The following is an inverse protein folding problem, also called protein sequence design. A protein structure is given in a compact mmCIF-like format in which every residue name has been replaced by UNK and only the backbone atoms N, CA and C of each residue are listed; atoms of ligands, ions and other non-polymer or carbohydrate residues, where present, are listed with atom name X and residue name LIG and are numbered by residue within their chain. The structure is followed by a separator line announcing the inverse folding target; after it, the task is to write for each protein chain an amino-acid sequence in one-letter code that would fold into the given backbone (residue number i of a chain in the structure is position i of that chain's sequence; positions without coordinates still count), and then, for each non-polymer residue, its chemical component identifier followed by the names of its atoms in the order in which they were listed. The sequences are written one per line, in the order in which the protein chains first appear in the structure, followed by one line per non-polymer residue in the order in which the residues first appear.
data_IF_196904774465
#
_entry.id   IF_196904774465
#
_cell.length_a   1.000
_cell.length_b   1.000
_cell.length_c   1.000
_cell.angle_alpha   90.00
_cell.angle_beta   90.00
_cell.angle_gamma   90.00
#
_symmetry.space_group_name_H-M   'P 1'
#
loop_
_entity.id
_entity.type
_entity.pdbx_description
1 polymer ?
#
# COMPACT_ATOMS: atom_id res chain seq x y z
N UNK A 1 12.00 4.56 16.86
CA UNK A 1 13.08 4.01 17.27
C UNK A 1 14.20 5.33 16.11
N UNK A 2 15.17 5.74 17.09
CA UNK A 2 16.09 7.00 16.35
C UNK A 2 16.53 6.04 15.27
N UNK A 3 16.35 7.09 14.15
CA UNK A 3 16.85 6.79 12.49
C UNK A 3 18.32 7.43 12.16
N UNK A 4 19.02 6.73 11.40
CA UNK A 4 20.18 7.00 11.36
C UNK A 4 20.92 7.07 10.34
N UNK A 5 21.75 7.78 8.72
CA UNK A 5 21.95 7.65 7.91
C UNK A 5 23.25 7.47 8.14
N UNK A 6 24.00 6.12 6.54
CA UNK A 6 24.53 5.54 6.30
C UNK A 6 25.62 7.14 5.41
N UNK A 7 26.80 7.17 6.22
CA UNK A 7 27.48 7.99 5.85
C UNK A 7 28.87 7.50 4.79
N UNK A 8 29.58 6.37 4.61
CA UNK A 8 30.16 5.41 3.75
C UNK A 8 29.44 5.03 2.35
N UNK A 9 30.26 4.89 1.54
CA UNK A 9 29.60 4.70 0.30
C UNK A 9 29.06 3.10 -0.08
N UNK A 10 29.42 2.44 1.30
CA UNK A 10 29.04 0.86 1.24
C UNK A 10 29.19 0.63 2.71
N UNK A 11 27.65 0.01 3.62
CA UNK A 11 28.21 -0.36 4.85
C UNK A 11 27.32 -1.69 4.75
N UNK A 12 28.26 -2.57 5.21
CA UNK A 12 27.92 -4.13 5.08
C UNK A 12 26.64 -3.91 6.54
N UNK A 13 25.53 -4.68 6.37
CA UNK A 13 24.24 -5.27 7.30
C UNK A 13 25.08 -6.76 7.45
N UNK A 14 24.97 -7.27 8.87
CA UNK A 14 25.44 -8.51 9.06
C UNK A 14 24.82 -9.36 10.02
N UNK A 15 24.78 -10.60 9.84
CA UNK A 15 23.96 -11.57 11.17
C UNK A 15 24.61 -11.46 12.13
N UNK A 16 25.92 -11.49 12.56
CA UNK A 16 26.40 -10.95 13.86
C UNK A 16 27.53 -9.64 13.17
N UNK A 17 27.75 -9.31 14.52
CA UNK A 17 28.39 -8.43 15.48
C UNK A 17 30.15 -8.42 14.94
N UNK A 18 30.52 -9.15 14.04
CA UNK A 18 31.95 -9.58 13.87
C UNK A 18 32.27 -8.94 12.01
N UNK A 19 33.02 -8.57 11.43
CA UNK A 19 33.41 -8.72 10.13
C UNK A 19 33.61 -10.31 9.74
N UNK A 20 32.88 -10.97 8.84
CA UNK A 20 33.20 -12.08 8.41
C UNK A 20 32.55 -11.70 7.20
N UNK A 21 32.87 -12.53 6.12
CA UNK A 21 31.96 -12.60 4.72
C UNK A 21 30.95 -13.55 4.74
N UNK A 22 31.24 -14.76 5.55
CA UNK A 22 30.34 -15.70 5.80
C UNK A 22 28.87 -14.72 6.64
N UNK A 23 29.25 -13.47 6.98
CA UNK A 23 28.21 -13.07 8.04
C UNK A 23 27.02 -11.69 7.19
N UNK A 24 27.96 -11.57 6.30
CA UNK A 24 26.81 -10.66 5.09
C UNK A 24 26.18 -10.80 4.50
N UNK A 25 24.93 -9.76 5.16
CA UNK A 25 23.49 -10.24 4.44
C UNK A 25 22.69 -9.46 3.58
N UNK A 26 23.51 -7.83 3.27
CA UNK A 26 23.45 -7.13 2.34
C UNK A 26 24.09 -5.68 2.61
N UNK A 27 24.71 -5.13 1.35
CA UNK A 27 25.58 -3.59 1.88
C UNK A 27 24.64 -2.73 1.11
N UNK A 28 24.45 -1.47 2.46
CA UNK A 28 23.41 -0.88 2.61
C UNK A 28 24.25 0.52 1.61
N UNK A 29 23.65 0.96 0.59
CA UNK A 29 24.49 2.29 0.26
C UNK A 29 24.57 3.68 1.01
N UNK A 30 25.44 4.66 0.20
CA UNK A 30 25.84 5.62 1.15
C UNK A 30 24.16 6.76 1.27
N UNK A 31 23.43 7.42 1.98
CA UNK A 31 22.19 7.94 2.68
C UNK A 31 20.99 6.55 2.90
N UNK A 32 21.34 5.58 2.73
CA UNK A 32 20.09 4.38 3.70
C UNK A 32 20.24 5.13 4.66
N UNK A 33 18.50 5.14 4.64
CA UNK A 33 18.34 5.30 6.21
C UNK A 33 18.26 4.10 7.13
N UNK A 34 18.48 3.68 8.17
CA UNK A 34 18.50 2.78 9.56
C UNK A 34 17.93 3.03 10.60
N UNK A 35 17.00 1.95 11.27
CA UNK A 35 16.15 2.07 12.62
C UNK A 35 17.26 1.64 13.69
N UNK A 36 17.46 2.51 14.75
CA UNK A 36 18.57 1.35 15.56
C UNK A 36 17.28 0.57 16.74
N UNK A 37 17.39 -0.49 16.86
CA UNK A 37 16.88 -1.35 18.02
C UNK A 37 17.83 -1.29 18.57
N UNK A 38 19.10 -1.67 19.23
CA UNK A 38 19.45 -1.24 20.30
C UNK A 38 21.28 -1.73 20.11
N UNK A 39 22.03 -1.38 20.88
CA UNK A 39 23.38 -1.75 21.19
C UNK A 39 23.44 -2.60 21.38
N UNK A 40 24.82 -3.19 20.33
CA UNK A 40 25.17 -4.94 20.63
C UNK A 40 26.02 -4.98 21.94
N UNK A 41 26.41 -6.48 22.41
CA UNK A 41 27.12 -6.55 23.23
C UNK A 41 28.71 -6.42 23.00
N UNK A 42 28.76 -6.19 21.63
CA UNK A 42 30.26 -5.59 21.14
C UNK A 42 30.11 -4.04 21.40
N UNK A 43 30.59 -2.86 22.05
CA UNK A 43 30.61 -1.94 21.59
C UNK A 43 30.85 -0.73 20.59
N UNK A 44 31.57 -1.31 19.39
CA UNK A 44 30.98 -0.75 18.16
C UNK A 44 30.04 -0.96 16.76
N UNK A 45 29.20 -2.35 17.64
CA UNK A 45 27.81 -2.39 16.49
C UNK A 45 26.86 -1.70 17.04
N UNK A 46 25.96 -1.76 16.70
CA UNK A 46 24.38 -1.54 16.45
C UNK A 46 23.87 -2.82 15.89
N UNK A 47 22.49 -3.46 16.18
CA UNK A 47 21.48 -3.73 15.64
C UNK A 47 20.77 -2.61 15.42
N UNK A 48 20.17 -2.85 13.96
CA UNK A 48 19.43 -2.39 13.55
C UNK A 48 18.76 -2.69 12.19
N UNK A 49 17.67 -2.29 11.29
CA UNK A 49 16.38 -2.46 10.91
C UNK A 49 16.78 -1.27 9.69
N UNK A 50 16.20 -2.03 8.43
CA UNK A 50 16.40 -1.15 7.35
C UNK A 50 15.18 -1.84 6.34
N UNK A 51 14.91 -0.97 5.20
CA UNK A 51 13.66 -1.50 4.17
C UNK A 51 14.75 -0.76 2.87
N UNK A 52 15.07 -2.11 2.15
CA UNK A 52 15.95 -2.09 1.11
C UNK A 52 15.52 -2.89 0.15
N UNK A 53 14.94 -2.38 -1.11
CA UNK A 53 14.54 -2.75 -2.48
C UNK A 53 12.76 -3.58 -2.09
N UNK A 54 12.26 -2.98 -1.02
CA UNK A 54 10.50 -3.87 -1.00
C UNK A 54 11.21 -4.54 0.59
N UNK A 55 12.07 -5.24 0.66
CA UNK A 55 12.43 -5.87 2.19
C UNK A 55 13.16 -5.22 3.09
N UNK A 56 12.56 -6.04 4.35
CA UNK A 56 12.84 -5.54 5.59
C UNK A 56 13.63 -6.06 6.15
N UNK A 57 15.34 -5.50 6.20
CA UNK A 57 16.57 -6.26 6.88
C UNK A 57 16.75 -6.01 8.14
N UNK A 58 17.02 -6.61 9.09
CA UNK A 58 17.76 -6.55 10.09
C UNK A 58 19.17 -7.07 10.41
N UNK A 59 19.91 -6.98 10.99
CA UNK A 59 21.18 -7.49 11.34
C UNK A 59 22.20 -5.95 12.31
N UNK A 60 23.47 -6.49 12.42
CA UNK A 60 24.41 -5.61 12.84
C UNK A 60 25.06 -4.45 11.67
N UNK A 61 25.23 -3.39 12.57
CA UNK A 61 26.18 -2.86 11.44
C UNK A 61 27.40 -1.94 12.37
N UNK A 62 28.53 -1.72 11.97
CA UNK A 62 29.17 -0.92 12.80
C UNK A 62 29.03 0.79 12.56
N UNK A 63 29.11 1.21 13.82
CA UNK A 63 28.13 2.35 14.34
C UNK A 63 28.96 3.50 13.86
N UNK A 64 30.44 3.71 14.19
CA UNK A 64 31.55 4.81 13.29
C UNK A 64 30.45 5.02 11.96
N UNK A 65 29.84 4.56 11.01
CA UNK A 65 28.98 4.67 10.03
C UNK A 65 28.12 5.42 9.70
N UNK A 66 27.39 5.60 11.02
CA UNK A 66 26.27 6.01 10.86
C UNK A 66 26.01 7.57 11.41
N UNK A 67 25.16 8.44 11.03
CA UNK A 67 25.29 10.05 11.67
C UNK A 67 23.61 9.75 12.13
N UNK A 68 23.18 10.10 13.19
CA UNK A 68 21.67 10.80 13.37
C UNK A 68 21.14 11.41 12.68
N UNK A 69 19.51 11.21 12.01
CA UNK A 69 18.97 11.96 11.30
C UNK A 69 18.07 12.89 12.27
N UNK A 70 18.51 13.82 11.65
CA UNK A 70 17.67 15.16 12.71
C UNK A 70 16.91 15.78 12.06
N UNK A 71 16.69 15.73 10.49
CA UNK A 71 15.44 15.89 9.67
C UNK A 71 15.79 15.47 7.87
N UNK A 72 14.54 14.52 7.46
CA UNK A 72 14.17 14.13 6.53
C UNK A 72 14.49 15.28 5.42
N UNK A 73 15.59 15.05 4.37
CA UNK A 73 15.08 15.50 2.98
C UNK A 73 14.02 15.27 2.07
N UNK A 74 13.26 15.87 2.05
CA UNK A 74 12.04 15.37 1.46
C UNK A 74 11.72 15.70 -0.32
N UNK A 75 11.90 15.51 -1.31
CA UNK A 75 11.89 15.44 -2.34
C UNK A 75 10.49 15.06 -3.02
N UNK A 76 10.17 16.61 -4.08
CA UNK A 76 8.77 15.56 -5.03
C UNK A 76 9.59 14.35 -6.03
N UNK A 77 8.72 13.57 -6.64
CA UNK A 77 9.40 12.36 -7.63
C UNK A 77 8.43 13.37 -8.41
N UNK A 78 7.10 13.35 -8.54
CA UNK A 78 6.09 13.75 -9.57
C UNK A 78 5.21 14.20 -9.29
N UNK A 79 4.29 14.92 -10.05
CA UNK A 79 2.39 15.01 -9.01
C UNK A 79 1.50 14.46 -9.83
N UNK A 80 0.39 14.73 -9.36
CA UNK A 80 -0.67 13.97 -9.69
C UNK A 80 -1.65 15.00 -10.11
N UNK A 81 -2.24 15.72 -10.85
CA UNK A 81 -2.92 16.73 -10.91
C UNK A 81 -2.05 17.56 -9.92
N UNK A 82 -2.39 18.17 -9.03
CA UNK A 82 -2.14 18.86 -7.75
C UNK A 82 -1.35 18.45 -6.73
N UNK A 83 -0.86 16.91 -6.84
CA UNK A 83 -1.02 16.30 -5.33
C UNK A 83 0.20 15.89 -5.78
N UNK A 84 1.03 16.08 -4.95
CA UNK A 84 3.02 15.83 -4.96
C UNK A 84 3.12 14.63 -4.24
N UNK A 85 3.40 13.95 -5.24
CA UNK A 85 4.09 12.57 -4.65
C UNK A 85 5.68 12.92 -4.03
N UNK A 86 5.77 12.57 -2.82
CA UNK A 86 6.80 12.85 -1.89
C UNK A 86 7.26 11.84 -1.68
N UNK A 87 9.15 11.65 -1.32
CA UNK A 87 9.78 10.74 -1.14
C UNK A 87 10.70 11.49 -0.34
N UNK A 88 11.75 11.15 0.73
CA UNK A 88 12.34 11.00 1.65
C UNK A 88 13.58 10.87 1.03
N UNK A 89 14.98 11.41 1.09
CA UNK A 89 15.93 10.99 0.30
C UNK A 89 16.42 9.57 1.14
N UNK A 90 16.87 8.78 -0.19
CA UNK A 90 18.00 7.59 0.88
C UNK A 90 16.81 6.24 0.79
N UNK A 91 15.83 6.49 0.41
CA UNK A 91 14.55 5.95 0.92
C UNK A 91 13.56 5.37 -0.54
N UNK A 92 13.14 4.05 -0.44
CA UNK A 92 12.04 3.64 -1.50
C UNK A 92 10.71 4.52 -1.46
N UNK A 93 10.27 4.29 -0.67
CA UNK A 93 9.02 4.59 0.33
C UNK A 93 8.60 5.88 -0.07
N UNK A 94 7.51 6.38 -0.47
CA UNK A 94 7.01 7.29 -0.85
C UNK A 94 5.32 7.86 -0.61
N UNK A 95 5.33 8.95 -0.26
CA UNK A 95 3.78 9.60 0.51
C UNK A 95 3.51 10.65 -0.11
N UNK A 96 1.94 11.08 -0.01
CA UNK A 96 1.68 11.90 -0.20
C UNK A 96 0.15 11.86 0.77
N UNK A 97 -0.33 13.23 0.56
CA UNK A 97 -1.62 13.79 1.10
C UNK A 97 -2.97 13.67 0.11
N UNK A 98 -3.93 13.55 0.17
CA UNK A 98 -5.31 13.39 -0.86
C UNK A 98 -6.61 13.43 0.10
N UNK A 99 -7.71 13.69 0.19
CA UNK A 99 -8.61 12.96 0.01
C UNK A 99 -9.14 11.30 -0.16
N UNK A 100 -9.88 10.42 0.01
CA UNK A 100 -10.43 9.59 0.01
C UNK A 100 -12.01 9.50 -0.79
N UNK A 101 -11.97 9.44 -2.17
CA UNK A 101 -13.41 8.28 -2.81
C UNK A 101 -13.13 6.92 -2.75
N UNK A 102 -13.81 6.73 -2.39
CA UNK A 102 -14.51 4.96 -1.94
C UNK A 102 -14.50 4.25 -2.99
N UNK A 103 -14.14 3.03 -3.30
CA UNK A 103 -13.55 2.44 -4.36
C UNK A 103 -14.77 0.93 -3.99
N UNK A 104 -16.06 0.55 -4.52
CA UNK A 104 -16.22 -0.47 -4.44
C UNK A 104 -16.06 -2.16 -4.73
N UNK A 105 -15.14 -1.55 -6.12
CA UNK A 105 -14.57 -2.66 -7.10
C UNK A 105 -14.15 -4.34 -5.88
N UNK A 106 -14.12 -5.24 -6.70
CA UNK A 106 -14.01 -6.53 -5.78
C UNK A 106 -14.98 -7.23 -5.25
N UNK A 107 -15.80 -6.26 -4.31
CA UNK A 107 -16.87 -6.57 -3.41
C UNK A 107 -17.82 -7.70 -4.13
N UNK A 108 -18.80 -8.57 -3.52
CA UNK A 108 -19.34 -9.29 -4.38
C UNK A 108 -20.68 -9.05 -4.75
N UNK A 109 -21.27 -8.15 -3.71
CA UNK A 109 -22.84 -7.34 -4.19
C UNK A 109 -22.47 -5.97 -4.58
N UNK A 110 -20.78 -5.31 -4.91
CA UNK A 110 -20.88 -3.84 -5.71
C UNK A 110 -22.08 -3.74 -6.69
N UNK A 111 -22.03 -4.40 -7.37
CA UNK A 111 -23.03 -4.07 -8.37
C UNK A 111 -23.81 -4.91 -8.98
N UNK A 112 -25.18 -4.95 -9.16
CA UNK A 112 -26.23 -5.73 -9.47
C UNK A 112 -26.86 -5.21 -11.46
N UNK A 113 -27.48 -6.16 -12.05
CA UNK A 113 -28.13 -5.90 -13.23
C UNK A 113 -29.23 -4.68 -13.03
N UNK A 114 -29.69 -4.80 -11.94
CA UNK A 114 -31.11 -3.83 -11.59
C UNK A 114 -30.38 -2.46 -11.07
N UNK A 115 -29.14 -2.01 -10.87
CA UNK A 115 -28.92 -1.06 -9.87
C UNK A 115 -29.32 -0.90 -8.56
N UNK A 116 -29.08 -2.02 -8.26
CA UNK A 116 -29.20 -2.65 -6.77
C UNK A 116 -28.10 -2.46 -5.46
N UNK A 117 -26.99 -2.56 -6.03
CA UNK A 117 -25.46 -3.06 -5.80
C UNK A 117 -25.44 -1.68 -4.39
N UNK A 118 -24.37 -2.04 -3.82
CA UNK A 118 -23.78 -0.95 -2.77
C UNK A 118 -23.25 -0.12 -3.68
N UNK A 119 -22.83 -0.22 -4.98
CA UNK A 119 -22.42 1.04 -5.93
C UNK A 119 -23.40 1.30 -7.47
N UNK A 120 -23.00 2.02 -7.76
CA UNK A 120 -23.81 2.36 -9.10
C UNK A 120 -23.44 1.72 -10.08
N UNK A 121 -24.43 1.17 -11.05
CA UNK A 121 -23.43 0.46 -11.71
C UNK A 121 -22.91 0.95 -12.79
N UNK A 122 -23.22 1.98 -12.98
CA UNK A 122 -22.00 3.20 -13.94
C UNK A 122 -20.97 3.21 -13.64
N UNK A 123 -20.46 3.39 -12.15
CA UNK A 123 -19.18 3.30 -11.56
C UNK A 123 -18.72 1.69 -12.56
N UNK A 124 -19.05 1.31 -12.80
CA UNK A 124 -18.77 -0.43 -13.08
C UNK A 124 -18.08 -0.30 -14.57
N UNK A 125 -18.46 0.81 -15.33
CA UNK A 125 -18.34 0.57 -16.50
C UNK A 125 -19.92 1.05 -17.11
N UNK A 126 -19.82 0.89 -18.33
CA UNK A 126 -20.90 0.59 -19.38
C UNK A 126 -20.98 -0.32 -20.55
N UNK A 127 -21.88 -0.50 -21.52
CA UNK A 127 -21.96 -1.71 -22.29
C UNK A 127 -20.75 -1.63 -23.05
N UNK A 128 -20.11 -2.86 -23.38
CA UNK A 128 -18.88 -3.17 -24.45
C UNK A 128 -17.65 -2.01 -23.87
N UNK A 129 -17.49 -1.56 -22.04
CA UNK A 129 -16.26 -1.32 -21.72
C UNK A 129 -16.54 -1.49 -20.57
N UNK A 130 -16.80 -2.84 -20.02
CA UNK A 130 -16.43 -2.98 -18.24
C UNK A 130 -14.84 -2.76 -17.83
N UNK A 131 -15.01 -1.78 -17.05
CA UNK A 131 -13.86 -2.02 -16.31
C UNK A 131 -13.79 -2.61 -14.97
N UNK A 132 -14.72 -2.26 -14.72
CA UNK A 132 -14.89 -3.10 -12.92
C UNK A 132 -15.76 -4.84 -13.00
N UNK A 133 -16.00 -5.01 -13.87
CA UNK A 133 -16.72 -6.47 -14.30
C UNK A 133 -15.92 -7.26 -15.38
N UNK A 134 -16.40 -8.96 -14.11
CA UNK A 134 -15.92 -9.71 -14.92
C UNK A 134 -16.32 -9.96 -16.38
N UNK A 135 -16.29 -9.94 -17.32
CA UNK A 135 -16.34 -10.38 -18.88
C UNK A 135 -16.08 -11.58 -19.30
N UNK A 136 -16.98 -12.31 -20.20
CA UNK A 136 -16.86 -13.28 -21.45
C UNK A 136 -15.98 -12.46 -22.48
N UNK A 137 -15.48 -13.36 -23.36
CA UNK A 137 -15.30 -13.11 -24.56
C UNK A 137 -15.89 -11.88 -25.37
N UNK A 138 -17.70 -11.61 -25.53
CA UNK A 138 -18.16 -11.16 -26.09
C UNK A 138 -18.49 -9.67 -25.33
N UNK A 139 -17.61 -9.45 -24.46
CA UNK A 139 -17.87 -8.30 -23.64
C UNK A 139 -18.80 -8.27 -22.37
N UNK A 140 -19.92 -9.57 -22.58
CA UNK A 140 -21.27 -9.67 -21.55
C UNK A 140 -20.55 -10.00 -20.11
N UNK A 141 -20.67 -9.13 -18.82
CA UNK A 141 -20.61 -9.67 -17.73
C UNK A 141 -20.93 -10.89 -16.90
N UNK A 142 -20.13 -11.41 -16.69
CA UNK A 142 -20.80 -12.47 -15.53
C UNK A 142 -21.40 -12.44 -14.49
N UNK A 143 -23.16 -13.12 -14.12
CA UNK A 143 -23.24 -12.89 -13.35
C UNK A 143 -23.10 -14.23 -12.18
N UNK A 144 -22.68 -13.74 -10.56
CA UNK A 144 -23.00 -14.94 -9.69
C UNK A 144 -24.05 -15.69 -9.49
N UNK A 145 -23.77 -17.21 -9.52
CA UNK A 145 -24.32 -18.43 -10.13
C UNK A 145 -25.20 -18.20 -8.35
N UNK A 146 -26.26 -19.11 -8.14
CA UNK A 146 -26.78 -20.06 -6.83
C UNK A 146 -26.02 -20.20 -5.70
N UNK A 147 -24.63 -20.30 -5.43
CA UNK A 147 -23.48 -20.75 -4.94
C UNK A 147 -22.58 -19.78 -4.29
N UNK A 148 -22.68 -18.73 -5.15
CA UNK A 148 -21.65 -17.97 -4.75
C UNK A 148 -22.61 -17.24 -3.84
N UNK A 149 -21.97 -15.96 -3.10
CA UNK A 149 -21.88 -14.95 -1.95
C UNK A 149 -23.25 -14.19 -2.23
N UNK A 150 -23.29 -13.84 -3.48
CA UNK A 150 -24.33 -13.12 -3.68
C UNK A 150 -25.14 -13.20 -4.94
N UNK A 151 -25.79 -14.54 -5.48
CA UNK A 151 -26.26 -14.74 -6.41
C UNK A 151 -27.32 -13.49 -7.06
N UNK A 152 -27.06 -13.58 -8.28
CA UNK A 152 -27.41 -12.83 -9.33
C UNK A 152 -26.87 -11.55 -9.85
N UNK A 153 -26.01 -11.03 -8.50
CA UNK A 153 -24.72 -10.02 -8.40
C UNK A 153 -23.91 -10.22 -9.45
N UNK A 154 -23.12 -8.74 -10.74
CA UNK A 154 -22.31 -9.53 -11.13
C UNK A 154 -20.54 -9.78 -10.22
N UNK A 155 -19.79 -10.53 -11.28
CA UNK A 155 -18.64 -10.67 -10.39
C UNK A 155 -17.82 -9.57 -11.06
N UNK A 156 -18.02 -8.67 -9.66
CA UNK A 156 -16.81 -7.45 -9.59
C UNK A 156 -15.35 -7.81 -9.43
N UNK A 157 -14.43 -7.14 -10.09
CA UNK A 157 -13.18 -6.98 -10.38
C UNK A 157 -12.27 -6.22 -9.89
N UNK A 158 -10.86 -6.61 -9.39
CA UNK A 158 -9.73 -5.59 -9.19
C UNK A 158 -8.19 -5.76 -10.01
N UNK A 159 -7.77 -4.64 -10.21
CA UNK A 159 -6.48 -5.36 -10.84
C UNK A 159 -5.95 -6.32 -10.15
N UNK A 160 -5.32 -6.55 -8.91
CA UNK A 160 -5.03 -7.45 -8.44
C UNK A 160 -5.99 -8.50 -7.95
N UNK A 161 -5.83 -10.02 -8.11
CA UNK A 161 -6.68 -10.66 -8.12
C UNK A 161 -5.47 -12.36 -8.06
N UNK A 162 -6.30 -13.13 -7.57
CA UNK A 162 -5.74 -14.74 -7.25
C UNK A 162 -5.89 -15.28 -8.74
N UNK A 163 -4.70 -15.77 -9.19
CA UNK A 163 -4.74 -16.67 -10.04
C UNK A 163 -5.42 -17.91 -9.89
N UNK A 164 -5.09 -18.10 -8.94
CA UNK A 164 -5.71 -20.09 -8.54
C UNK A 164 -7.35 -19.98 -9.02
N UNK A 165 -7.80 -18.79 -8.71
CA UNK A 165 -9.49 -18.87 -9.13
C UNK A 165 -10.11 -18.66 -10.44
N UNK A 166 -11.08 -18.71 -11.26
CA UNK A 166 -11.37 -18.77 -12.49
C UNK A 166 -12.00 -17.69 -12.43
N UNK A 167 -12.34 -16.73 -13.45
CA UNK A 167 -12.89 -15.36 -13.86
C UNK A 167 -14.15 -14.85 -13.44
N UNK A 168 -14.92 -16.07 -13.26
CA UNK A 168 -16.26 -16.31 -12.79
C UNK A 168 -16.34 -16.39 -10.91
N UNK A 169 -15.21 -16.65 -10.85
CA UNK A 169 -14.96 -17.13 -8.64
C UNK A 169 -15.20 -15.65 -8.41
N UNK A 170 -16.18 -14.73 -7.79
CA UNK A 170 -15.51 -13.95 -7.12
C UNK A 170 -14.79 -13.78 -5.84
N UNK A 171 -14.60 -14.50 -5.58
CA UNK A 171 -13.21 -15.09 -4.34
C UNK A 171 -12.16 -14.77 -5.12
N UNK A 172 -11.58 -14.58 -6.51
CA UNK A 172 -10.99 -14.23 -7.15
C UNK A 172 -10.14 -13.09 -7.20
N UNK A 173 -11.16 -11.95 -7.01
CA UNK A 173 -11.10 -10.54 -6.35
C UNK A 173 -10.93 -10.41 -4.99
N UNK A 174 -10.10 -8.77 -4.90
CA UNK A 174 -10.20 -8.48 -3.77
C UNK A 174 -11.27 -7.81 -3.04
N UNK A 175 -12.21 -8.43 -2.06
CA UNK A 175 -13.13 -7.72 -1.70
C UNK A 175 -13.25 -6.45 -1.08
N UNK A 176 -13.49 -5.43 -1.59
CA UNK A 176 -13.57 -3.91 -0.73
C UNK A 176 -13.96 -3.88 0.31
N UNK A 177 -15.07 -4.56 0.79
CA UNK A 177 -16.14 -4.49 1.94
C UNK A 177 -15.17 -5.52 3.14
N UNK A 178 -14.07 -5.93 2.91
CA UNK A 178 -13.43 -7.09 4.01
C UNK A 178 -11.99 -6.39 3.93
N UNK A 179 -10.99 -6.23 2.72
CA UNK A 179 -9.64 -6.13 2.55
C UNK A 179 -9.41 -4.68 2.71
N UNK A 180 -9.07 -3.71 3.27
CA UNK A 180 -8.54 -2.40 3.19
C UNK A 180 -7.45 -2.08 2.12
N UNK A 181 -7.59 -1.67 0.87
CA UNK A 181 -6.73 -1.37 0.04
C UNK A 181 -6.83 0.21 -0.95
N UNK A 182 -6.11 0.56 -1.02
CA UNK A 182 -5.85 1.83 -2.31
C UNK A 182 -5.78 1.49 -3.75
N UNK A 183 -5.81 2.39 -4.21
CA UNK A 183 -5.95 2.57 -5.48
C UNK A 183 -4.94 3.44 -6.09
N UNK A 184 -3.90 3.23 -7.18
CA UNK A 184 -3.38 4.32 -7.27
C UNK A 184 -3.35 4.14 -9.05
N UNK A 185 -2.69 5.34 -9.81
CA UNK A 185 -2.88 5.81 -11.06
C UNK A 185 -2.73 5.00 -11.61
N UNK A 186 -3.40 4.43 -13.00
CA UNK A 186 -2.71 3.65 -14.33
C UNK A 186 -2.17 4.15 -15.24
N UNK A 187 -0.91 5.17 -14.59
CA UNK A 187 0.04 6.07 -15.11
C UNK A 187 1.40 5.51 -15.42
N UNK A 188 2.06 5.26 -16.50
CA UNK A 188 3.17 4.42 -17.02
C UNK A 188 4.42 5.24 -16.15
N UNK A 189 4.36 6.91 -16.08
CA UNK A 189 5.38 7.95 -15.84
C UNK A 189 5.36 7.52 -14.18
N UNK A 190 4.24 7.54 -13.58
CA UNK A 190 3.88 7.38 -12.41
C UNK A 190 4.21 6.03 -11.54
N UNK A 191 4.17 4.49 -12.68
CA UNK A 191 4.76 3.34 -11.93
C UNK A 191 6.43 3.48 -12.16
N UNK A 192 6.68 3.99 -13.24
CA UNK A 192 8.15 3.96 -13.28
C UNK A 192 9.06 4.81 -12.34
N UNK A 193 8.41 6.02 -11.81
CA UNK A 193 9.11 6.70 -10.63
C UNK A 193 8.91 6.29 -9.86
N UNK A 194 8.13 5.90 -8.96
CA UNK A 194 7.80 4.83 -7.80
C UNK A 194 8.29 3.84 -8.00
N UNK A 195 8.18 3.04 -8.75
CA UNK A 195 8.19 1.50 -8.62
C UNK A 195 7.53 0.79 -8.14
N UNK A 196 6.21 1.32 -7.64
CA UNK A 196 5.09 0.39 -7.31
C UNK A 196 4.45 -0.40 -7.76
N UNK A 197 4.01 -1.85 -7.28
CA UNK A 197 3.37 -2.90 -8.39
C UNK A 197 2.24 -3.32 -7.11
N UNK A 198 1.63 -4.09 -7.69
CA UNK A 198 -0.05 -4.72 -7.05
C UNK A 198 0.77 -5.52 -5.96
N UNK A 199 0.09 -5.39 -4.99
CA UNK A 199 -0.21 -6.35 -3.75
C UNK A 199 1.09 -5.35 -2.73
N UNK A 200 1.35 -4.09 -3.40
CA UNK A 200 2.85 -3.30 -2.37
C UNK A 200 1.84 -2.83 -0.81
N UNK A 201 2.40 -2.90 -0.05
CA UNK A 201 1.97 -2.53 1.74
C UNK A 201 2.08 -1.23 1.52
N UNK A 202 0.68 -0.48 2.53
CA UNK A 202 0.32 0.69 2.56
C UNK A 202 0.48 1.15 4.02
N UNK A 203 -0.03 2.38 4.26
CA UNK A 203 -0.22 2.90 5.75
C UNK A 203 -0.75 3.73 5.48
N UNK A 204 -1.96 4.14 5.44
CA UNK A 204 -3.22 5.21 6.05
C UNK A 204 -3.45 5.45 6.99
N UNK A 205 -3.01 7.13 6.72
CA UNK A 205 -3.13 7.72 7.91
C UNK A 205 -4.22 9.07 7.72
N UNK A 206 -5.31 9.51 8.79
CA UNK A 206 -6.24 10.31 8.73
C UNK A 206 -6.09 11.20 10.02
N UNK A 207 -5.56 12.20 9.71
CA UNK A 207 -4.44 13.08 10.30
C UNK A 207 -6.12 13.99 11.35
N UNK A 208 -6.83 14.42 10.83
CA UNK A 208 -8.24 14.62 11.38
C UNK A 208 -8.23 14.22 12.87
N UNK A 209 -8.67 12.53 12.65
CA UNK A 209 -9.11 12.08 13.83
C UNK A 209 -7.73 10.95 14.66
N UNK A 210 -6.65 10.89 13.98
CA UNK A 210 -5.41 9.92 13.84
C UNK A 210 -5.62 8.25 14.22
N UNK A 211 -6.82 8.22 13.15
CA UNK A 211 -6.71 6.54 12.88
C UNK A 211 -5.91 6.26 12.00
N UNK A 212 -5.39 5.40 12.19
CA UNK A 212 -4.30 4.63 11.32
C UNK A 212 -4.74 3.14 10.61
N UNK A 213 -4.35 2.86 9.52
CA UNK A 213 -5.07 1.45 8.87
C UNK A 213 -3.61 1.54 8.34
N UNK A 214 -3.58 -0.13 8.06
CA UNK A 214 -3.11 -0.83 7.05
C UNK A 214 -3.44 -1.40 6.18
N UNK A 215 -2.89 -1.24 4.78
CA UNK A 215 -3.92 -1.62 3.48
C UNK A 215 -2.82 -2.10 2.62
N UNK A 216 -3.08 -2.64 1.33
CA UNK A 216 -2.31 -2.94 0.14
C UNK A 216 -2.93 -1.99 -0.82
N UNK A 217 -1.82 -1.90 -2.46
CA UNK A 217 -1.92 -1.42 -3.51
C UNK A 217 -2.88 -2.65 -4.29
N UNK A 218 -4.08 -2.45 -4.43
CA UNK A 218 -4.87 -3.95 -4.98
C UNK A 218 -5.67 -3.30 -6.29
N UNK A 219 -6.01 -2.20 -6.77
CA UNK A 219 -6.64 -1.41 -7.62
C UNK A 219 -6.12 -0.61 -8.81
N UNK A 220 -6.13 -0.27 -9.87
CA UNK A 220 -5.41 0.34 -10.94
C UNK A 220 -6.59 1.97 -11.42
N UNK A 221 -6.57 2.62 -10.71
CA UNK A 221 -7.95 4.26 -11.16
C UNK A 221 -6.72 5.03 -12.11
N UNK A 222 -7.85 5.85 -12.65
CA UNK A 222 -7.76 6.66 -13.22
C UNK A 222 -5.82 7.62 -13.61
N UNK A 223 -5.51 7.62 -14.74
CA UNK A 223 -4.06 8.00 -15.18
C UNK A 223 -4.39 9.61 -14.06
N UNK A 224 -4.53 10.52 -13.97
CA UNK A 224 -4.85 11.59 -13.62
C UNK A 224 -5.15 11.87 -12.05
N UNK A 225 -5.62 10.78 -11.54
CA UNK A 225 -6.73 10.78 -10.34
C UNK A 225 -5.83 9.86 -9.12
N UNK A 226 -5.43 9.85 -7.89
CA UNK A 226 -5.07 9.72 -6.36
C UNK A 226 -6.10 10.32 -5.44
N UNK A 227 -5.86 8.93 -4.38
CA UNK A 227 -6.59 9.24 -3.36
C UNK A 227 -7.98 8.57 -3.40
N UNK A 228 -8.13 7.57 -3.66
CA UNK A 228 -9.18 6.47 -3.45
C UNK A 228 -8.94 5.17 -2.34
N UNK A 229 -9.90 5.16 -1.99
CA UNK A 229 -9.58 3.22 -1.19
C UNK A 229 -10.81 2.87 -0.76
N UNK A 230 -10.87 1.16 -0.43
CA UNK A 230 -11.75 0.34 -0.05
C UNK A 230 -12.66 0.76 1.04
N UNK A 231 -13.93 0.28 0.67
CA UNK A 231 -14.77 0.60 1.94
C UNK A 231 -14.41 0.02 3.18
N UNK A 232 -13.32 -1.16 3.58
CA UNK A 232 -13.00 -1.20 4.68
C UNK A 232 -12.12 -0.56 5.26
N UNK A 233 -11.16 -0.07 4.22
CA UNK A 233 -10.12 1.26 4.61
C UNK A 233 -10.99 2.15 4.96
N UNK A 234 -11.95 2.80 4.18
CA UNK A 234 -12.96 3.61 4.74
C UNK A 234 -13.29 4.04 5.80
N UNK A 235 -13.88 2.66 6.76
CA UNK A 235 -14.16 2.14 7.57
C UNK A 235 -13.37 2.26 9.20
N UNK A 236 -11.88 1.30 8.67
CA UNK A 236 -11.13 1.70 9.26
C UNK A 236 -10.51 3.15 9.66
N UNK A 237 -10.95 3.70 9.01
CA UNK A 237 -10.09 5.05 8.97
C UNK A 237 -11.66 6.09 9.96
N UNK A 238 -12.46 5.44 10.26
CA UNK A 238 -13.66 5.91 11.06
C UNK A 238 -14.29 6.51 9.91
N UNK A 239 -14.69 6.71 8.26
CA UNK A 239 -15.81 6.86 8.21
C UNK A 239 -16.77 5.72 7.33
N UNK A 240 -18.03 5.97 7.73
CA UNK A 240 -18.87 4.89 7.06
C UNK A 240 -19.44 5.58 5.49
N UNK A 241 -18.87 4.64 4.67
CA UNK A 241 -19.14 5.47 3.28
C UNK A 241 -20.60 5.04 3.11
N UNK A 242 -21.39 4.31 3.67
CA UNK A 242 -22.59 3.71 3.30
C UNK A 242 -23.69 4.88 3.24
N UNK A 243 -24.58 5.24 2.53
CA UNK A 243 -25.56 6.32 2.45
C UNK A 243 -26.97 5.51 1.78
N UNK A 244 -27.91 5.14 2.70
CA UNK A 244 -28.83 4.34 1.79
C UNK A 244 -28.53 2.89 1.34
N UNK A 245 -27.69 2.37 1.76
CA UNK A 245 -27.18 0.95 1.45
C UNK A 245 -26.11 1.24 0.48
N UNK A 246 -25.83 2.41 -0.12
CA UNK A 246 -24.56 2.97 -1.28
C UNK A 246 -23.81 3.29 -0.68
N UNK A 247 -22.28 3.61 -1.83
CA UNK A 247 -21.07 4.08 -1.27
C UNK A 247 -21.58 5.58 -1.78
N UNK A 248 -21.53 6.46 -1.03
CA UNK A 248 -22.00 7.83 -1.28
C UNK A 248 -20.97 9.10 -0.41
N UNK A 249 -20.42 8.38 0.50
CA UNK A 249 -19.48 9.36 1.40
C UNK A 249 -17.85 9.51 1.28
N UNK A 250 -17.16 9.58 0.57
CA UNK A 250 -15.48 9.82 0.93
C UNK A 250 -15.17 10.69 1.94
N UNK A 251 -13.97 10.51 2.29
CA UNK A 251 -12.77 11.61 3.04
C UNK A 251 -12.56 12.94 2.43
N UNK A 252 -13.22 13.92 2.21
CA UNK A 252 -12.20 15.17 1.72
C UNK A 252 -11.22 15.16 1.25
N UNK A 253 -10.40 15.69 2.49
CA UNK A 253 -8.97 15.84 2.96
C UNK A 253 -8.38 15.06 3.80
N UNK A 254 -7.01 15.50 4.24
CA UNK A 254 -6.45 15.15 5.64
C UNK A 254 -5.97 13.52 5.60
N UNK A 255 -5.86 12.87 4.22
CA UNK A 255 -5.21 11.71 4.34
C UNK A 255 -4.17 11.32 4.02
N UNK A 256 -3.16 10.77 4.51
CA UNK A 256 -1.62 10.72 4.06
C UNK A 256 -1.76 9.03 3.92
N UNK A 257 -1.72 9.02 2.96
CA UNK A 257 -1.02 7.77 2.20
C UNK A 257 0.61 7.56 2.34
N UNK A 258 1.53 6.25 2.56
CA UNK A 258 2.58 6.36 2.51
C UNK A 258 2.57 4.38 2.48
N UNK A 259 3.46 4.16 1.31
CA UNK A 259 3.17 3.32 0.29
C UNK A 259 5.09 2.71 0.34
N UNK A 260 4.94 1.52 0.14
CA UNK A 260 6.28 1.08 0.35
C UNK A 260 6.64 0.04 -1.02
N UNK A 261 7.48 0.31 -2.23
CA UNK A 261 7.32 -0.02 -3.08
C UNK A 261 7.86 -1.21 -3.07
N UNK A 262 7.87 -2.51 -3.88
CA UNK A 262 8.14 -3.72 -3.98
C UNK A 262 8.35 -4.58 -2.77
N UNK A 263 7.26 -4.00 -1.76
CA UNK A 263 7.08 -5.08 -0.44
C UNK A 263 6.07 -5.97 -0.49
N UNK A 264 5.09 -6.19 -1.11
CA UNK A 264 4.43 -6.66 -1.75
C UNK A 264 4.95 -8.42 -2.35
N UNK A 265 3.98 -9.13 -2.49
CA UNK A 265 4.29 -10.56 -3.43
C UNK A 265 3.51 -10.28 -4.91
N UNK A 266 2.22 -9.69 -5.42
CA UNK A 266 1.61 -9.54 -6.50
C UNK A 266 0.44 -10.34 -6.24
N UNK A 267 -0.24 -10.69 -4.77
CA UNK A 267 -1.36 -12.08 -4.11
C UNK A 267 -2.11 -11.17 -3.63
N UNK A 268 -3.47 -11.38 -3.36
CA UNK A 268 -4.22 -11.13 -2.40
C UNK A 268 -3.45 -11.39 -1.43
N UNK A 269 -4.10 -10.70 -0.21
CA UNK A 269 -4.08 -11.50 1.06
C UNK A 269 -4.46 -11.26 2.25
N UNK A 270 -4.53 -11.77 3.41
CA UNK A 270 -5.76 -11.91 4.51
C UNK A 270 -5.24 -10.33 5.31
N UNK A 271 -6.85 -9.71 5.86
CA UNK A 271 -5.66 -8.72 7.10
C UNK A 271 -5.16 -8.97 7.88
N UNK A 272 -5.02 -10.00 8.39
CA UNK A 272 -4.17 -10.54 9.70
C UNK A 272 -2.57 -10.07 8.97
N UNK A 273 -2.35 -10.57 8.00
CA UNK A 273 -1.17 -10.76 6.95
C UNK A 273 -0.70 -9.17 6.49
N UNK A 274 -1.36 -8.50 5.92
CA UNK A 274 -1.48 -7.01 5.75
C UNK A 274 -1.10 -6.25 6.86
N UNK A 275 -1.79 -6.40 7.93
CA UNK A 275 -1.52 -6.12 8.94
C UNK A 275 -0.11 -6.19 9.87
N UNK A 276 0.07 -7.19 9.94
CA UNK A 276 1.24 -7.93 10.61
C UNK A 276 2.35 -7.59 9.76
N UNK A 277 2.89 -7.63 8.63
CA UNK A 277 3.82 -7.08 7.28
C UNK A 277 4.00 -5.71 7.46
N UNK A 278 2.58 -5.02 6.90
CA UNK A 278 2.67 -3.31 7.00
C UNK A 278 3.02 -3.22 7.87
N UNK A 279 2.92 -3.09 9.44
CA UNK A 279 3.09 -2.83 11.02
C UNK A 279 4.71 -2.73 10.70
N UNK A 280 5.27 -3.75 10.60
CA UNK A 280 6.33 -4.02 10.60
C UNK A 280 7.41 -2.91 9.39
N UNK A 281 7.17 -2.45 8.05
CA UNK A 281 7.29 -1.87 7.06
C UNK A 281 7.43 -0.38 8.39
N UNK A 282 5.91 0.14 8.39
CA UNK A 282 5.98 1.45 9.46
C UNK A 282 6.94 1.48 10.27
N UNK A 283 6.79 0.77 11.68
CA UNK A 283 7.87 0.85 12.69
C UNK A 283 8.98 0.81 12.22
N UNK A 284 9.72 0.14 10.94
CA UNK A 284 11.48 0.48 10.66
C UNK A 284 11.10 1.66 9.93
N UNK A 285 10.23 2.57 9.48
CA UNK A 285 10.29 3.73 8.20
C UNK A 285 9.76 4.53 9.53
N UNK A 286 9.55 4.38 10.69
CA UNK A 286 9.68 5.34 11.74
C UNK A 286 7.93 5.80 12.11
N UNK A 287 7.21 5.15 11.80
CA UNK A 287 6.18 5.13 12.73
C UNK A 287 4.99 6.79 12.81
N UNK A 288 4.18 6.74 13.70
CA UNK A 288 3.23 7.60 13.38
C UNK A 288 3.89 9.10 13.48
N UNK A 289 5.05 9.01 14.74
CA UNK A 289 6.19 10.29 14.72
C UNK A 289 6.77 10.49 13.92
N UNK A 290 6.99 10.05 12.94
CA UNK A 290 7.81 10.48 11.92
C UNK A 290 6.85 11.21 10.81
N UNK A 291 5.18 10.61 10.89
CA UNK A 291 3.94 11.57 9.85
C UNK A 291 4.12 12.88 10.42
N UNK A 292 3.99 13.28 11.79
CA UNK A 292 4.28 14.48 12.51
C UNK A 292 5.02 15.07 11.84
N UNK A 293 5.67 14.75 11.87
CA UNK A 293 7.25 15.45 11.61
C UNK A 293 7.58 15.83 9.94
N UNK A 294 6.80 15.29 9.33
CA UNK A 294 7.24 15.88 7.55
C UNK A 294 6.76 17.01 7.61
#
# INVERSE_FOLDING_TARGET
MQQFQVTSDSLNIRSAPIIDEANQIAALPKGCIVSKIKNSDHEKWWRVATILEGKTLEGFVAQKFLSPVTKFSIKTVLKIGEIPILQANGESAFFYEAGMSINADGAPNAYHPADTGIDFLANAGYSDNWWALAVDKNGNPFIQGSTDPYPGYYISTTALFDSGFVKQNPRRYVDSTKIPYIVLPGNGDFRKATGVKLGDFVVVYNTNNEKLAFAIYADVGPKNQIGEGSIALSQALGNDPLVQSRVRRGIPKDIVYIVFPGSGNGQPRTISEIEAETKRFFEIWGGVERIKSL
#
